data_IF_258219984273
#
_entry.id   IF_258219984273
#
_cell.length_a   1.000
_cell.length_b   1.000
_cell.length_c   1.000
_cell.angle_alpha   90.00
_cell.angle_beta   90.00
_cell.angle_gamma   90.00
#
_symmetry.space_group_name_H-M   'P 1'
#
loop_
_entity.id
_entity.type
_entity.pdbx_description
1 polymer ?
#
# COMPACT_ATOMS: atom_id res chain seq x y z
N UNK A 1 3.26 10.20 2.90
CA UNK A 1 3.89 8.51 2.24
C UNK A 1 2.87 7.55 2.95
N UNK A 2 3.10 6.27 2.17
CA UNK A 2 2.54 5.31 2.71
C UNK A 2 3.66 3.84 3.23
N UNK A 3 4.20 4.33 4.44
CA UNK A 3 5.53 3.80 4.56
C UNK A 3 6.81 4.04 4.05
N UNK A 4 7.56 3.57 2.91
CA UNK A 4 8.36 4.39 1.84
C UNK A 4 8.10 4.67 0.72
N UNK A 5 6.74 4.32 0.10
CA UNK A 5 6.27 4.58 -1.07
C UNK A 5 5.77 6.27 -1.21
N UNK A 6 5.37 6.39 -2.47
CA UNK A 6 4.52 7.59 -2.47
C UNK A 6 3.03 7.42 -2.14
N UNK A 7 2.38 7.35 -1.04
CA UNK A 7 1.17 7.82 -1.09
C UNK A 7 0.17 8.77 -1.95
N UNK A 8 -1.29 8.61 -1.91
CA UNK A 8 -2.19 9.36 -2.83
C UNK A 8 -3.85 9.34 -2.10
N UNK A 9 -4.26 9.58 -3.36
CA UNK A 9 -6.13 9.62 -3.00
C UNK A 9 -6.30 8.53 -3.71
N UNK A 10 -7.38 7.15 -2.87
CA UNK A 10 -7.97 6.41 -3.62
C UNK A 10 -9.17 5.75 -3.68
N UNK A 11 -10.44 5.71 -4.49
CA UNK A 11 -11.55 5.37 -4.13
C UNK A 11 -11.72 4.16 -4.73
N UNK A 12 -12.93 3.24 -4.54
CA UNK A 12 -13.84 1.88 -4.69
C UNK A 12 -14.72 2.15 -4.51
N UNK A 13 -15.70 1.43 -5.27
CA UNK A 13 -17.40 0.74 -4.97
C UNK A 13 -17.87 -0.11 -5.27
N UNK A 14 -18.93 -0.51 -5.06
CA UNK A 14 -19.39 -1.55 -5.14
C UNK A 14 -21.26 -1.93 -5.21
N UNK A 15 -21.67 -2.55 -5.69
CA UNK A 15 -23.16 -2.14 -5.94
C UNK A 15 -23.65 -3.01 -5.11
N UNK A 16 -24.05 -4.02 -4.07
CA UNK A 16 -24.69 -5.26 -3.02
C UNK A 16 -25.60 -5.78 -3.85
N UNK A 17 -26.33 -6.99 -3.90
CA UNK A 17 -27.56 -8.03 -4.55
C UNK A 17 -28.83 -7.16 -4.02
N UNK A 18 -28.95 -6.50 -2.82
CA UNK A 18 -29.61 -5.42 -3.23
C UNK A 18 -29.88 -4.16 -3.50
N UNK A 19 -28.77 -3.66 -4.01
CA UNK A 19 -29.35 -2.32 -5.31
C UNK A 19 -28.37 -1.52 -4.11
N UNK A 20 -27.98 -1.51 -3.06
CA UNK A 20 -27.39 -0.50 -2.43
C UNK A 20 -25.91 -0.42 -2.75
N UNK A 21 -25.24 0.69 -3.30
CA UNK A 21 -23.82 1.34 -3.31
C UNK A 21 -23.17 1.31 -2.37
N UNK A 22 -22.11 0.43 -1.60
CA UNK A 22 -21.10 0.86 -1.20
C UNK A 22 -20.03 2.16 -1.33
N UNK A 23 -19.46 2.59 -1.37
CA UNK A 23 -18.01 3.02 -1.54
C UNK A 23 -17.08 3.54 -0.38
N UNK A 24 -15.82 3.67 -0.84
CA UNK A 24 -14.89 4.12 -0.46
C UNK A 24 -13.87 4.95 -0.72
N UNK A 25 -13.42 6.29 0.45
CA UNK A 25 -12.67 7.00 -0.24
C UNK A 25 -11.44 7.17 0.79
N UNK A 26 -10.22 7.15 0.64
CA UNK A 26 -9.25 7.02 1.27
C UNK A 26 -8.37 7.85 0.57
N UNK A 27 -7.46 8.93 1.86
CA UNK A 27 -6.23 9.70 1.36
C UNK A 27 -5.36 8.91 2.43
N UNK A 28 -4.50 7.64 1.55
CA UNK A 28 -3.37 6.79 2.22
C UNK A 28 -2.30 8.06 2.03
N UNK A 29 -1.62 8.13 3.51
CA UNK A 29 -0.71 8.46 4.31
C UNK A 29 -0.21 8.20 5.41
N UNK A 30 -0.40 6.85 5.52
CA UNK A 30 -0.15 5.74 6.60
C UNK A 30 1.54 5.58 7.03
N UNK A 31 2.02 5.35 8.34
CA UNK A 31 3.21 5.45 8.80
C UNK A 31 3.64 3.81 8.82
N UNK A 32 2.43 2.71 8.48
CA UNK A 32 2.89 1.44 7.99
C UNK A 32 2.77 1.39 6.61
N UNK A 33 3.61 -0.03 6.43
CA UNK A 33 3.29 -0.03 4.89
C UNK A 33 2.08 -0.69 4.14
N UNK A 34 1.68 -0.85 2.65
CA UNK A 34 0.80 -1.17 2.16
C UNK A 34 1.41 -2.39 1.49
N UNK A 35 2.72 -2.68 1.58
CA UNK A 35 3.14 -3.53 0.82
C UNK A 35 3.67 -4.39 1.69
N UNK A 36 3.69 -5.97 1.70
CA UNK A 36 4.21 -7.25 2.57
C UNK A 36 5.47 -7.19 2.69
N UNK A 37 6.46 -6.63 3.18
CA UNK A 37 8.03 -7.15 3.67
C UNK A 37 8.35 -7.88 2.75
N UNK A 38 7.94 -9.29 3.09
CA UNK A 38 7.98 -10.81 2.90
C UNK A 38 8.12 -11.18 1.37
N UNK A 39 6.89 -10.62 1.05
CA UNK A 39 6.72 -11.07 -0.18
C UNK A 39 6.97 -10.49 -1.08
N UNK A 40 6.45 -8.55 -1.08
CA UNK A 40 6.63 -7.32 -2.07
C UNK A 40 5.12 -7.07 -2.36
N UNK A 41 4.19 -7.98 -2.48
CA UNK A 41 3.01 -8.09 -2.73
C UNK A 41 1.95 -6.62 -2.17
N UNK A 42 1.08 -6.23 -2.51
CA UNK A 42 0.31 -5.31 -1.82
C UNK A 42 -0.72 -5.85 -1.38
N UNK A 43 -0.84 -5.42 -0.04
CA UNK A 43 -1.67 -6.41 1.15
C UNK A 43 -3.29 -6.73 0.84
N UNK A 44 -3.64 -5.44 -0.30
CA UNK A 44 -4.87 -5.71 -1.02
C UNK A 44 -5.35 -6.49 -2.45
N UNK A 45 -4.33 -6.92 -2.48
CA UNK A 45 -4.21 -8.14 -3.37
C UNK A 45 -4.81 -9.57 -2.88
N UNK A 46 -4.39 -9.53 -1.64
CA UNK A 46 -4.93 -10.82 -1.06
C UNK A 46 -6.32 -11.14 -0.64
N UNK A 47 -7.13 -10.14 -1.01
CA UNK A 47 -8.27 -10.08 -0.79
C UNK A 47 -9.40 -9.86 -2.16
N UNK A 48 -8.26 -10.12 -3.49
CA UNK A 48 -8.87 -10.44 -4.58
C UNK A 48 -8.74 -11.39 -5.22
N UNK A 49 -8.44 -12.53 -4.16
CA UNK A 49 -8.30 -14.23 -4.87
C UNK A 49 -6.56 -14.05 -4.94
N UNK A 50 -6.59 -15.33 -6.14
CA UNK A 50 -4.67 -15.91 -6.30
C UNK A 50 -4.03 -14.88 -6.40
N UNK A 51 -2.72 -14.58 -5.68
CA UNK A 51 -1.69 -13.59 -6.09
C UNK A 51 -0.58 -14.16 -7.05
N UNK A 52 -0.01 -12.92 -7.70
CA UNK A 52 1.26 -13.37 -8.37
C UNK A 52 2.27 -12.41 -7.42
N UNK A 53 2.98 -13.23 -6.92
CA UNK A 53 4.42 -13.01 -6.42
C UNK A 53 5.31 -12.15 -7.82
N UNK A 54 5.74 -11.37 -7.42
CA UNK A 54 7.01 -10.98 -8.09
C UNK A 54 8.00 -11.41 -7.71
N UNK A 55 8.79 -11.77 -8.70
CA UNK A 55 10.42 -12.54 -8.66
C UNK A 55 11.29 -11.89 -7.76
N UNK A 56 12.11 -13.07 -7.18
CA UNK A 56 12.39 -12.37 -5.89
C UNK A 56 14.31 -11.39 -6.21
N UNK A 57 14.47 -11.27 -7.27
CA UNK A 57 15.52 -10.67 -7.42
C UNK A 57 14.78 -8.94 -7.78
N UNK A 58 13.70 -9.11 -7.69
CA UNK A 58 12.83 -7.65 -8.06
C UNK A 58 12.65 -7.13 -6.73
N UNK A 59 11.92 -7.77 -5.80
CA UNK A 59 11.61 -7.58 -4.74
C UNK A 59 12.59 -7.42 -3.57
N UNK A 60 13.73 -8.36 -3.48
CA UNK A 60 15.45 -7.41 -2.86
C UNK A 60 15.82 -6.22 -3.61
N UNK A 61 15.80 -6.16 -4.97
CA UNK A 61 16.14 -4.84 -5.76
C UNK A 61 15.46 -3.91 -5.42
N UNK A 62 14.47 -3.89 -4.59
CA UNK A 62 13.27 -3.00 -4.09
C UNK A 62 13.68 -2.68 -2.63
N UNK A 63 13.68 -3.53 -2.32
CA UNK A 63 13.98 -3.59 -0.72
C UNK A 63 15.65 -2.92 -0.03
N UNK A 64 16.68 -3.36 -1.08
CA UNK A 64 17.69 -2.71 -0.98
C UNK A 64 17.57 -0.89 -1.68
N UNK A 65 17.02 -0.60 -2.55
CA UNK A 65 16.71 0.72 -2.79
C UNK A 65 16.03 1.61 -1.31
N UNK A 66 14.59 1.12 -1.30
CA UNK A 66 13.96 1.51 -0.21
C UNK A 66 15.14 1.99 1.13
N UNK A 67 15.62 1.06 1.55
CA UNK A 67 17.10 0.86 2.49
C UNK A 67 17.58 2.43 2.20
N UNK A 68 18.18 2.13 0.98
CA UNK A 68 19.29 3.35 0.67
C UNK A 68 18.57 4.89 0.51
N UNK A 69 17.16 4.70 0.42
CA UNK A 69 16.69 6.08 0.54
C UNK A 69 15.57 6.33 1.92
N UNK A 70 15.48 5.50 3.22
CA UNK A 70 15.48 5.63 4.23
C UNK A 70 16.46 6.37 4.97
N UNK A 71 17.78 5.73 4.60
CA UNK A 71 19.13 6.60 5.49
C UNK A 71 19.34 7.49 5.09
N UNK A 72 18.92 8.25 3.69
CA UNK A 72 19.07 9.40 2.85
C UNK A 72 18.28 10.55 3.53
N UNK A 73 16.84 10.37 4.39
CA UNK A 73 15.56 10.80 4.56
C UNK A 73 15.61 11.34 5.79
N UNK A 74 15.30 12.32 6.17
CA UNK A 74 15.25 12.73 7.85
C UNK A 74 14.18 12.04 8.74
N UNK A 75 14.37 12.39 10.05
CA UNK A 75 13.18 11.92 11.12
C UNK A 75 11.81 11.50 10.20
N UNK A 76 11.28 10.02 10.75
CA UNK A 76 9.93 9.60 10.22
C UNK A 76 8.67 10.71 10.00
N UNK A 77 7.93 10.64 9.33
CA UNK A 77 7.15 11.64 9.23
C UNK A 77 5.61 11.24 10.13
N UNK A 78 5.06 11.78 10.54
CA UNK A 78 3.97 11.66 11.35
C UNK A 78 2.94 11.48 10.46
N UNK A 79 2.90 10.32 10.07
CA UNK A 79 1.96 9.95 9.29
C UNK A 79 0.41 9.37 9.31
N UNK A 80 -0.66 9.65 9.14
CA UNK A 80 -1.90 9.28 9.10
C UNK A 80 -2.79 8.98 7.89
N UNK A 81 -3.82 8.06 7.88
CA UNK A 81 -4.64 7.77 7.07
C UNK A 81 -6.20 8.22 7.22
N UNK A 82 -6.54 8.99 6.44
CA UNK A 82 -7.64 9.31 6.68
C UNK A 82 -8.82 8.54 5.47
N UNK A 83 -10.04 8.14 6.44
CA UNK A 83 -11.08 7.56 5.18
C UNK A 83 -12.78 7.31 5.29
N UNK A 84 -13.38 7.50 4.67
CA UNK A 84 -14.92 7.96 4.54
C UNK A 84 -15.81 6.27 3.53
#
# INVERSE_FOLDING_TARGET
LVGPLKGGVGTASTVLGSGITVAALVVANAAGSAVDPLTGVLYGRYFDGPVAYPPAEVHEAARRRLAELRERSGPPPLNTTLAV
#
